data_IF_989937034784
#
_entry.id   IF_989937034784
#
_cell.length_a   1.000
_cell.length_b   1.000
_cell.length_c   1.000
_cell.angle_alpha   90.00
_cell.angle_beta   90.00
_cell.angle_gamma   90.00
#
_symmetry.space_group_name_H-M   'P 1'
#
loop_
_entity.id
_entity.type
_entity.pdbx_description
1 polymer ?
#
# COMPACT_ATOMS: atom_id res chain seq x y z
N UNK A 1 17.63 -2.62 -4.33
CA UNK A 1 17.01 -1.08 -5.19
C UNK A 1 18.30 -0.54 -6.25
N UNK A 2 19.38 -0.67 -5.90
CA UNK A 2 20.40 -0.20 -7.26
C UNK A 2 20.15 -1.17 -8.41
N UNK A 3 19.86 -2.28 -8.46
CA UNK A 3 20.19 -2.90 -9.39
C UNK A 3 18.55 -2.31 -10.60
N UNK A 4 17.43 -2.35 -9.75
CA UNK A 4 16.11 -1.57 -10.09
C UNK A 4 16.20 -0.18 -10.83
N UNK A 5 17.13 0.62 -9.73
CA UNK A 5 17.41 2.03 -10.61
C UNK A 5 18.51 1.91 -12.21
N UNK A 6 19.30 1.35 -11.98
CA UNK A 6 20.02 0.76 -13.12
C UNK A 6 19.52 0.38 -14.20
N UNK A 7 18.71 -0.62 -13.91
CA UNK A 7 17.51 -1.23 -15.15
C UNK A 7 16.91 -0.87 -15.74
N UNK A 8 16.62 0.35 -14.61
CA UNK A 8 15.08 1.50 -14.95
C UNK A 8 15.62 2.63 -16.38
N UNK A 9 17.22 2.68 -15.91
CA UNK A 9 17.80 3.44 -16.74
C UNK A 9 18.07 3.48 -18.09
N UNK A 10 18.40 1.56 -17.96
CA UNK A 10 18.44 1.41 -19.05
C UNK A 10 17.68 1.05 -20.07
N UNK A 11 16.16 0.59 -19.05
CA UNK A 11 15.16 0.89 -19.90
C UNK A 11 15.25 2.07 -20.73
N UNK A 12 15.20 3.29 -20.17
CA UNK A 12 15.19 4.58 -21.40
C UNK A 12 15.35 4.68 -22.42
N UNK A 13 16.30 3.52 -23.10
CA UNK A 13 16.99 3.23 -24.39
C UNK A 13 16.09 2.61 -25.37
N UNK A 14 15.30 2.23 -25.15
CA UNK A 14 14.34 1.57 -25.70
C UNK A 14 12.69 2.18 -25.69
N UNK A 15 12.10 3.08 -24.81
CA UNK A 15 11.79 4.42 -24.50
C UNK A 15 11.52 4.75 -25.86
N UNK A 16 10.23 4.89 -26.19
CA UNK A 16 9.83 5.56 -27.23
C UNK A 16 9.89 7.44 -27.20
N UNK A 17 9.53 7.82 -25.78
CA UNK A 17 9.97 9.18 -25.00
C UNK A 17 10.68 9.33 -24.12
N UNK A 18 12.31 9.17 -24.54
CA UNK A 18 13.17 9.50 -23.80
C UNK A 18 13.70 10.67 -22.83
N UNK A 19 12.22 11.62 -23.07
CA UNK A 19 12.82 12.82 -22.10
C UNK A 19 12.19 11.91 -20.63
N UNK A 20 10.60 11.78 -21.24
CA UNK A 20 9.52 11.35 -20.28
C UNK A 20 10.36 9.96 -19.25
N UNK A 21 11.06 9.25 -19.93
CA UNK A 21 11.31 8.31 -19.52
C UNK A 21 12.53 8.22 -18.43
N UNK A 22 13.45 9.51 -19.06
CA UNK A 22 14.26 9.77 -17.82
C UNK A 22 13.60 10.78 -16.73
N UNK A 23 12.72 11.65 -16.72
CA UNK A 23 12.21 12.46 -15.50
C UNK A 23 11.34 11.26 -14.79
N UNK A 24 10.30 10.17 -15.39
CA UNK A 24 10.19 9.17 -14.47
C UNK A 24 11.24 8.18 -14.04
N UNK A 25 12.11 8.36 -14.16
CA UNK A 25 13.51 7.29 -13.68
C UNK A 25 13.75 8.62 -12.44
N UNK A 26 13.86 9.51 -12.98
CA UNK A 26 14.48 10.91 -11.59
C UNK A 26 13.79 10.92 -10.52
N UNK A 27 12.68 10.73 -10.52
CA UNK A 27 11.52 10.68 -9.46
C UNK A 27 12.45 9.42 -8.31
N UNK A 28 13.03 8.24 -8.80
CA UNK A 28 13.68 7.41 -7.83
C UNK A 28 14.81 7.93 -6.83
N UNK A 29 15.12 9.73 -6.88
CA UNK A 29 15.97 9.98 -6.33
C UNK A 29 15.65 10.14 -4.92
N UNK A 30 14.51 9.48 -4.18
CA UNK A 30 14.04 9.09 -3.33
C UNK A 30 14.59 8.20 -2.29
N UNK A 31 15.36 7.27 -3.39
CA UNK A 31 15.72 5.47 -2.93
C UNK A 31 17.53 6.40 -2.27
N UNK A 32 17.86 7.44 -3.10
CA UNK A 32 18.95 7.66 -2.40
C UNK A 32 19.31 7.87 -0.65
N UNK A 33 17.94 8.00 -0.04
CA UNK A 33 18.07 8.74 1.12
C UNK A 33 18.55 6.44 1.91
N UNK A 34 18.23 6.08 1.39
CA UNK A 34 18.62 4.53 1.77
C UNK A 34 20.03 4.37 2.16
N UNK A 35 21.23 5.08 1.63
CA UNK A 35 22.78 4.45 2.05
C UNK A 35 22.89 5.64 2.98
N UNK A 36 22.33 7.14 2.87
CA UNK A 36 22.60 8.14 4.01
C UNK A 36 21.47 7.53 5.06
N UNK A 37 20.55 6.97 5.27
CA UNK A 37 20.02 6.17 6.31
C UNK A 37 20.96 5.04 7.31
N UNK A 38 21.49 4.17 6.48
CA UNK A 38 22.41 2.93 6.79
C UNK A 38 23.88 3.29 7.49
N UNK A 39 24.32 4.91 6.50
CA UNK A 39 25.58 5.32 7.24
C UNK A 39 25.22 5.75 8.20
N UNK A 40 24.56 6.51 8.84
CA UNK A 40 23.87 7.85 9.78
C UNK A 40 23.20 7.03 10.59
N UNK A 41 22.60 6.35 10.62
CA UNK A 41 21.40 5.77 11.68
C UNK A 41 22.43 4.98 12.89
N UNK A 42 22.82 4.79 13.80
CA UNK A 42 23.32 4.06 14.86
C UNK A 42 22.08 2.98 15.63
N UNK A 43 22.41 2.01 15.86
CA UNK A 43 21.22 0.93 16.34
C UNK A 43 20.70 1.38 17.94
N UNK A 44 21.63 2.35 18.49
CA UNK A 44 21.17 3.17 19.72
C UNK A 44 19.54 4.05 19.56
N UNK A 45 19.59 4.77 18.05
CA UNK A 45 18.68 5.02 17.91
C UNK A 45 17.22 4.49 17.08
N UNK A 46 17.51 2.98 16.83
CA UNK A 46 16.37 2.42 16.02
C UNK A 46 14.64 2.97 17.21
N UNK A 47 15.09 2.76 18.28
CA UNK A 47 13.74 2.92 19.28
C UNK A 47 13.35 4.45 19.03
N UNK A 48 14.05 5.26 18.97
CA UNK A 48 14.26 7.06 18.94
C UNK A 48 12.86 7.22 17.49
N UNK A 49 13.78 6.64 16.53
CA UNK A 49 12.61 6.44 15.07
C UNK A 49 11.42 6.13 15.05
N UNK A 50 11.26 4.71 16.21
CA UNK A 50 10.41 4.52 16.46
C UNK A 50 9.08 5.46 16.59
N UNK A 51 9.41 5.85 17.92
CA UNK A 51 9.14 7.02 18.62
C UNK A 51 8.65 8.03 17.88
N UNK A 52 9.28 8.40 17.20
CA UNK A 52 9.06 9.81 16.33
C UNK A 52 8.43 9.28 15.48
N UNK A 53 8.01 8.01 14.54
CA UNK A 53 7.18 7.73 13.88
C UNK A 53 5.81 7.61 14.55
N UNK A 54 5.34 7.04 15.49
CA UNK A 54 4.12 7.01 16.53
C UNK A 54 4.00 8.13 17.16
N UNK A 55 4.90 9.36 17.10
CA UNK A 55 4.58 10.73 17.47
C UNK A 55 3.59 11.33 16.00
N UNK A 56 4.24 11.25 15.31
CA UNK A 56 3.99 11.60 13.56
C UNK A 56 2.60 11.04 13.43
N UNK A 57 1.88 9.95 13.86
CA UNK A 57 1.09 9.38 13.60
C UNK A 57 0.02 9.42 14.92
N UNK A 58 0.27 9.73 16.35
CA UNK A 58 -0.60 10.22 16.88
C UNK A 58 -0.75 11.92 16.38
N UNK A 59 -0.05 12.22 15.99
CA UNK A 59 -0.22 14.22 15.52
C UNK A 59 -1.58 13.47 14.53
N UNK A 60 -1.43 12.86 13.76
CA UNK A 60 -2.06 12.79 12.55
C UNK A 60 -3.22 12.38 12.73
N UNK A 61 -3.73 11.27 13.54
CA UNK A 61 -4.56 10.55 14.50
C UNK A 61 -5.80 11.76 15.04
N UNK A 62 -5.24 12.54 15.93
CA UNK A 62 -5.90 13.72 16.79
C UNK A 62 -6.55 14.37 15.59
N UNK A 63 -5.96 14.77 14.00
CA UNK A 63 -6.06 15.44 13.27
C UNK A 63 -7.31 15.15 12.55
N UNK A 64 -7.25 13.72 12.45
CA UNK A 64 -8.05 12.57 11.80
C UNK A 64 -9.28 12.79 12.57
N UNK A 65 -9.26 12.40 13.79
CA UNK A 65 -10.75 12.32 14.58
C UNK A 65 -10.98 13.84 14.75
N UNK A 66 -10.49 15.00 15.13
CA UNK A 66 -11.15 16.38 14.90
C UNK A 66 -12.01 16.58 13.48
N UNK A 67 -11.28 16.28 12.69
CA UNK A 67 -11.92 15.76 11.14
C UNK A 67 -13.37 15.33 11.24
N UNK A 68 -13.09 14.17 11.69
CA UNK A 68 -14.63 12.89 11.98
C UNK A 68 -15.60 13.51 13.00
N UNK A 69 -15.43 14.28 14.05
CA UNK A 69 -15.92 15.31 14.69
C UNK A 69 -16.34 16.35 14.67
N UNK A 70 -15.83 16.80 13.60
CA UNK A 70 -16.17 18.32 12.93
C UNK A 70 -15.71 19.02 13.50
N UNK A 71 -14.87 19.04 14.24
CA UNK A 71 -14.03 20.09 15.45
C UNK A 71 -13.24 21.51 14.60
N UNK A 72 -12.81 20.87 13.78
CA UNK A 72 -11.93 21.39 12.63
C UNK A 72 -11.98 20.40 10.87
N UNK A 73 -11.98 21.50 10.22
CA UNK A 73 -12.16 21.81 8.64
C UNK A 73 -10.15 21.44 7.97
N UNK A 74 -10.75 20.59 6.90
CA UNK A 74 -9.42 20.95 6.38
C UNK A 74 -9.75 20.43 5.20
N UNK A 75 -9.41 21.14 3.87
CA UNK A 75 -9.60 21.60 2.73
C UNK A 75 -9.03 20.42 1.67
N UNK A 76 -10.37 20.08 1.23
CA UNK A 76 -10.25 18.68 0.59
C UNK A 76 -10.32 17.22 0.97
N UNK A 77 -10.56 17.41 2.39
CA UNK A 77 -10.81 16.11 3.57
C UNK A 77 -12.23 15.81 3.56
N UNK A 78 -12.94 14.95 3.70
CA UNK A 78 -14.07 14.51 4.66
C UNK A 78 -14.18 14.16 5.28
N UNK A 79 -15.37 14.73 6.25
CA UNK A 79 -15.56 13.69 7.70
C UNK A 79 -15.86 12.17 7.70
N UNK A 80 -16.55 11.94 6.78
CA UNK A 80 -16.56 11.03 6.39
C UNK A 80 -15.49 9.64 5.59
N UNK A 81 -14.06 10.50 5.70
CA UNK A 81 -13.07 9.74 4.96
C UNK A 81 -11.58 10.90 5.56
N UNK A 82 -11.48 10.59 6.78
CA UNK A 82 -10.52 11.42 7.54
C UNK A 82 -9.60 11.44 7.93
N UNK A 83 -8.39 11.62 6.54
CA UNK A 83 -7.56 10.96 6.18
C UNK A 83 -6.42 12.12 5.80
N UNK A 84 -5.49 12.74 7.14
CA UNK A 84 -5.48 14.56 7.04
C UNK A 84 -4.46 14.57 6.29
N UNK A 85 -3.66 14.39 6.32
CA UNK A 85 -1.57 14.34 5.34
C UNK A 85 -1.49 13.66 4.25
N UNK A 86 -2.40 12.52 4.09
CA UNK A 86 -2.12 11.95 2.87
C UNK A 86 -3.36 11.09 2.34
N UNK A 87 -3.54 10.24 1.27
CA UNK A 87 -4.38 9.58 0.47
C UNK A 87 -4.83 8.51 1.48
N UNK A 88 -6.24 8.35 1.55
CA UNK A 88 -6.42 7.26 2.28
C UNK A 88 -5.76 6.00 2.56
N UNK A 89 -5.71 5.45 1.40
CA UNK A 89 -5.08 4.22 1.04
C UNK A 89 -3.37 4.02 2.03
N UNK A 90 -2.38 4.99 1.53
CA UNK A 90 -1.42 5.27 2.64
C UNK A 90 -1.67 5.21 3.70
N UNK A 91 -2.39 6.34 4.03
CA UNK A 91 -3.33 6.51 5.33
C UNK A 91 -3.34 5.42 6.67
N UNK A 92 -4.17 4.57 5.72
CA UNK A 92 -4.51 3.48 5.90
C UNK A 92 -3.54 2.10 6.17
N UNK A 93 -2.46 1.93 5.25
CA UNK A 93 -1.63 1.38 5.51
C UNK A 93 -0.38 1.72 6.72
N UNK A 94 0.10 3.05 7.23
CA UNK A 94 0.69 3.16 8.37
C UNK A 94 -0.53 3.67 9.51
N UNK A 95 -1.40 3.55 9.53
CA UNK A 95 -2.44 3.02 10.86
C UNK A 95 -2.04 1.69 10.78
N UNK A 96 -2.33 0.61 10.03
CA UNK A 96 -2.47 -0.46 10.32
C UNK A 96 -0.34 -1.06 10.92
N UNK A 97 0.62 -0.70 10.19
CA UNK A 97 2.10 -0.32 10.90
C UNK A 97 2.16 0.04 12.18
N UNK A 98 0.79 1.40 12.52
CA UNK A 98 0.92 1.69 13.76
C UNK A 98 0.61 0.77 14.89
N UNK A 99 -0.24 0.08 14.51
CA UNK A 99 -1.06 -0.82 15.45
C UNK A 99 -0.18 -1.84 15.81
N UNK A 100 0.62 -2.61 14.87
CA UNK A 100 1.76 -3.48 14.90
C UNK A 100 2.44 -3.16 15.66
N UNK A 101 3.23 -1.79 15.64
CA UNK A 101 4.06 -1.39 16.91
C UNK A 101 3.86 -1.03 18.21
N UNK A 102 2.39 -0.70 18.55
CA UNK A 102 1.62 -0.48 20.00
C UNK A 102 1.92 -1.63 20.17
N UNK A 103 1.01 -2.89 19.50
CA UNK A 103 1.12 -4.30 20.21
C UNK A 103 2.42 -4.75 20.48
N UNK A 104 3.61 -4.26 20.02
CA UNK A 104 4.49 -4.73 20.23
C UNK A 104 5.38 -4.37 21.76
N UNK A 105 5.22 -2.64 21.28
CA UNK A 105 5.43 -1.52 22.64
C UNK A 105 4.19 -1.86 23.97
N UNK A 106 3.50 -2.77 24.06
CA UNK A 106 2.32 -3.01 24.96
C UNK A 106 2.81 -4.32 25.32
N UNK A 107 3.07 -5.56 24.49
CA UNK A 107 4.20 -6.45 25.17
C UNK A 107 5.11 -6.79 25.74
N UNK A 108 6.02 -5.60 25.40
CA UNK A 108 7.28 -5.61 25.81
C UNK A 108 7.82 -4.55 26.62
N UNK A 109 6.39 -3.28 27.15
CA UNK A 109 7.32 -2.79 27.95
C UNK A 109 6.45 -2.88 29.47
N UNK A 110 7.37 -3.03 30.61
CA UNK A 110 7.49 -3.22 32.12
C UNK A 110 6.60 -1.82 32.41
N UNK A 111 6.82 -1.21 32.30
CA UNK A 111 6.14 0.30 33.08
C UNK A 111 4.90 0.25 32.87
N UNK A 112 3.77 0.15 33.74
CA UNK A 112 2.39 -0.03 33.86
C UNK A 112 1.73 1.50 33.47
N UNK A 113 2.50 2.36 33.67
CA UNK A 113 1.49 3.61 33.08
C UNK A 113 2.03 3.83 31.26
N UNK A 114 3.11 3.60 30.69
CA UNK A 114 3.41 3.26 29.26
C UNK A 114 2.79 2.13 29.18
N UNK A 115 2.55 0.67 29.30
CA UNK A 115 1.32 0.51 28.97
C UNK A 115 -0.02 0.52 28.65
N UNK A 116 -0.40 1.59 29.35
CA UNK A 116 -1.95 1.81 29.87
C UNK A 116 -1.57 3.16 28.39
N UNK A 117 -0.70 3.72 28.35
CA UNK A 117 -1.04 4.46 26.77
C UNK A 117 -0.99 4.47 25.83
N UNK A 118 -0.04 2.99 25.85
CA UNK A 118 0.25 2.45 24.32
C UNK A 118 -1.23 1.50 24.39
N UNK A 119 -1.85 1.13 25.08
CA UNK A 119 -3.08 0.62 24.69
C UNK A 119 -4.48 1.30 24.14
N UNK A 120 -4.01 2.48 25.09
CA UNK A 120 -5.26 3.64 24.84
C UNK A 120 -4.65 4.19 23.11
N UNK A 121 -3.45 4.42 22.73
CA UNK A 121 -3.59 4.56 21.38
C UNK A 121 -3.95 3.49 20.35
N UNK A 122 -3.26 2.50 20.75
CA UNK A 122 -3.52 1.00 19.94
C UNK A 122 -5.13 1.20 19.63
N UNK A 123 -6.11 1.14 20.85
CA UNK A 123 -7.58 0.93 20.27
C UNK A 123 -7.64 2.51 19.53
N UNK A 124 -7.44 3.94 19.67
CA UNK A 124 -7.48 4.65 19.02
C UNK A 124 -6.94 4.58 17.30
N UNK A 125 -5.66 4.43 17.16
CA UNK A 125 -5.09 3.41 15.84
C UNK A 125 -6.05 2.27 15.50
N UNK A 126 -6.55 1.52 16.20
CA UNK A 126 -7.12 0.52 15.20
C UNK A 126 -8.57 0.48 15.19
N UNK A 127 -9.33 2.09 16.17
CA UNK A 127 -10.50 2.34 15.33
C UNK A 127 -10.70 3.29 14.04
N UNK A 128 -9.69 4.15 14.23
CA UNK A 128 -9.54 4.95 12.83
C UNK A 128 -8.74 4.40 11.73
N UNK A 129 -8.42 3.09 12.01
CA UNK A 129 -7.97 2.04 10.60
C UNK A 129 -9.12 1.49 10.11
N UNK A 130 -10.28 1.66 10.54
CA UNK A 130 -11.54 1.33 10.52
C UNK A 130 -12.47 2.52 10.24
N UNK A 131 -12.21 3.62 10.75
CA UNK A 131 -13.38 5.08 10.17
C UNK A 131 -13.01 5.29 9.04
N UNK A 132 -11.70 5.23 8.51
CA UNK A 132 -11.58 6.29 7.04
C UNK A 132 -11.55 4.96 6.29
N UNK A 133 -11.59 5.26 4.69
CA UNK A 133 -11.93 4.86 3.77
C UNK A 133 -11.03 4.14 2.93
N UNK A 134 -10.00 3.77 3.22
CA UNK A 134 -8.65 2.90 3.19
C UNK A 134 -8.52 1.44 3.28
N UNK A 135 -9.50 0.75 2.25
CA UNK A 135 -9.46 -0.64 2.37
C UNK A 135 -8.40 -1.55 2.56
N UNK A 136 -7.46 -0.76 1.63
CA UNK A 136 -6.38 -1.23 1.33
C UNK A 136 -5.19 -1.63 3.19
N UNK A 137 -5.50 -0.83 3.59
CA UNK A 137 -4.71 -1.24 4.88
C UNK A 137 -5.23 -1.91 5.82
N UNK A 138 -6.72 -1.77 5.58
CA UNK A 138 -7.89 -2.74 6.23
C UNK A 138 -7.23 -3.94 5.88
N UNK A 139 -7.50 -4.04 4.70
CA UNK A 139 -6.92 -5.68 4.41
C UNK A 139 -5.80 -5.86 4.93
N UNK A 140 -4.74 -5.48 4.36
CA UNK A 140 -3.26 -6.01 4.68
C UNK A 140 -3.20 -6.13 6.20
N UNK A 141 -3.64 -5.50 7.10
CA UNK A 141 -3.65 -5.56 8.24
C UNK A 141 -4.07 -6.89 8.62
N UNK A 142 -5.33 -7.54 8.16
CA UNK A 142 -6.19 -8.68 8.74
C UNK A 142 -4.84 -9.57 8.24
N UNK A 143 -4.70 -9.73 6.54
CA UNK A 143 -3.66 -10.32 6.06
C UNK A 143 -1.94 -10.56 7.11
N UNK A 144 -1.57 -9.86 7.61
CA UNK A 144 -0.45 -9.58 8.12
C UNK A 144 -0.49 -10.29 9.56
N UNK A 145 -2.01 -10.15 10.45
CA UNK A 145 -2.29 -9.81 11.59
C UNK A 145 -2.94 -11.90 11.54
N UNK A 146 -2.55 -12.52 10.37
CA UNK A 146 -3.06 -14.01 9.82
C UNK A 146 -1.85 -14.43 10.27
N UNK A 147 -0.65 -13.90 9.21
CA UNK A 147 1.02 -14.17 8.70
C UNK A 147 1.48 -14.32 10.07
N UNK A 148 1.62 -13.19 10.45
CA UNK A 148 2.48 -13.17 11.95
C UNK A 148 1.99 -13.99 13.17
N UNK A 149 0.88 -14.09 13.09
CA UNK A 149 0.58 -14.87 14.17
C UNK A 149 0.99 -16.63 13.87
N UNK A 150 0.61 -17.15 12.36
CA UNK A 150 1.18 -18.25 11.83
C UNK A 150 2.63 -18.62 11.98
N UNK A 151 3.34 -17.11 11.78
CA UNK A 151 4.55 -17.77 12.14
C UNK A 151 5.36 -17.99 13.11
N UNK A 152 4.38 -17.16 14.41
CA UNK A 152 4.61 -17.38 16.38
C UNK A 152 4.62 -18.28 16.37
N UNK A 153 3.17 -18.88 16.11
CA UNK A 153 2.07 -20.02 17.21
C UNK A 153 3.47 -20.83 17.28
N UNK A 154 3.61 -21.58 17.66
CA UNK A 154 4.24 -23.48 17.95
C UNK A 154 3.12 -23.99 17.24
N UNK A 155 1.89 -24.29 17.25
CA UNK A 155 0.25 -24.97 17.08
C UNK A 155 -0.15 -24.10 15.94
N UNK A 156 0.43 -24.47 14.49
CA UNK A 156 -0.01 -23.25 13.25
C UNK A 156 -1.55 -23.57 13.08
N UNK A 157 -2.38 -24.74 13.54
CA UNK A 157 -3.43 -25.05 12.93
C UNK A 157 -4.67 -24.09 14.08
N UNK A 158 -3.99 -23.87 15.69
CA UNK A 158 -4.57 -22.84 16.71
C UNK A 158 -4.32 -21.78 16.28
N UNK A 159 -3.36 -21.37 15.95
CA UNK A 159 -2.94 -19.73 15.41
C UNK A 159 -3.76 -19.49 13.93
N UNK A 160 -4.11 -20.31 13.15
CA UNK A 160 -4.67 -20.15 11.76
C UNK A 160 -6.45 -19.81 12.81
N UNK A 161 -7.29 -20.58 12.95
CA UNK A 161 -8.39 -20.66 13.94
C UNK A 161 -8.21 -19.22 14.38
N UNK A 162 -7.10 -19.21 15.36
CA UNK A 162 -7.30 -17.91 16.30
C UNK A 162 -7.53 -16.43 15.46
N UNK A 163 -6.55 -15.93 14.76
CA UNK A 163 -5.79 -15.31 14.02
C UNK A 163 -7.48 -14.67 13.02
N UNK A 164 -7.90 -16.39 12.09
CA UNK A 164 -9.51 -16.00 11.58
C UNK A 164 -10.29 -15.88 12.02
N UNK A 165 -10.44 -16.04 13.18
CA UNK A 165 -11.64 -15.96 14.70
C UNK A 165 -11.92 -14.61 14.83
N UNK A 166 -10.19 -14.04 15.23
CA UNK A 166 -10.45 -12.66 14.89
C UNK A 166 -10.48 -11.40 14.29
N UNK A 167 -9.73 -11.77 13.30
CA UNK A 167 -10.40 -11.11 11.79
C UNK A 167 -11.31 -10.95 11.72
N UNK A 168 -12.44 -11.84 11.69
CA UNK A 168 -14.11 -12.26 11.65
C UNK A 168 -14.59 -11.51 12.49
N UNK A 169 -14.19 -11.45 13.76
CA UNK A 169 -14.37 -10.81 14.76
C UNK A 169 -14.29 -9.04 14.39
N UNK A 170 -13.43 -8.80 14.19
CA UNK A 170 -12.69 -7.43 13.73
C UNK A 170 -13.98 -7.04 12.67
N UNK A 171 -14.02 -7.79 11.95
CA UNK A 171 -14.47 -7.39 10.52
C UNK A 171 -15.94 -7.12 10.83
N UNK A 172 -16.50 -8.02 11.44
CA UNK A 172 -18.32 -7.90 11.72
C UNK A 172 -18.34 -6.51 12.66
N UNK A 173 -17.36 -6.45 13.23
CA UNK A 173 -17.37 -5.21 14.80
C UNK A 173 -17.31 -3.96 13.39
N UNK A 174 -16.25 -4.29 12.37
CA UNK A 174 -16.43 -2.88 11.80
C UNK A 174 -17.69 -2.92 10.77
N UNK A 175 -18.21 -3.89 10.35
CA UNK A 175 -19.45 -3.64 9.25
C UNK A 175 -20.69 -3.47 9.86
N UNK A 176 -20.90 -3.78 11.39
CA UNK A 176 -21.71 -3.31 12.25
C UNK A 176 -21.62 -1.87 13.32
N UNK A 177 -20.62 -1.21 13.35
CA UNK A 177 -20.45 -0.01 14.20
C UNK A 177 -20.02 1.07 13.21
N UNK A 178 -19.07 0.74 11.58
CA UNK A 178 -18.77 1.84 10.71
C UNK A 178 -19.48 1.78 10.18
N UNK A 179 -20.41 3.17 9.75
CA UNK A 179 -21.42 3.63 8.43
C UNK A 179 -20.12 3.35 7.42
N UNK A 180 -19.71 4.05 7.41
CA UNK A 180 -18.17 4.37 5.97
C UNK A 180 -17.51 2.68 5.75
N UNK A 181 -17.27 1.69 6.57
CA UNK A 181 -16.73 0.60 6.48
C UNK A 181 -17.81 0.14 5.68
N UNK A 182 -19.41 -0.29 6.05
CA UNK A 182 -19.93 -0.89 5.94
C UNK A 182 -20.60 -0.65 4.44
N UNK A 183 -20.85 1.26 4.24
CA UNK A 183 -20.85 0.97 2.61
C UNK A 183 -20.10 0.89 1.75
N UNK A 184 -18.67 1.21 2.34
CA UNK A 184 -17.87 0.96 1.06
C UNK A 184 -17.30 -0.94 1.06
N UNK A 185 -17.91 -1.38 1.79
CA UNK A 185 -17.69 -3.00 1.57
C UNK A 185 -18.99 -3.23 0.37
N UNK A 186 -20.18 -2.58 0.59
CA UNK A 186 -21.39 -3.09 0.06
C UNK A 186 -21.40 -2.45 -1.22
N UNK A 187 -20.42 -1.49 -1.59
CA UNK A 187 -20.05 -0.64 -3.01
C UNK A 187 -19.38 -1.70 -4.04
N UNK A 188 -18.24 -1.88 -3.23
CA UNK A 188 -17.43 -3.32 -3.35
C UNK A 188 -18.14 -4.47 -3.64
N UNK A 189 -19.10 -5.21 -3.34
CA UNK A 189 -19.72 -6.02 -3.78
C UNK A 189 -20.60 -5.59 -4.72
N UNK A 190 -21.36 -4.77 -4.99
CA UNK A 190 -22.10 -4.19 -6.33
C UNK A 190 -21.26 -4.05 -7.34
N UNK A 191 -19.89 -3.08 -6.97
CA UNK A 191 -18.87 -3.31 -8.16
C UNK A 191 -18.68 -4.21 -8.77
N UNK A 192 -17.86 -5.48 -7.98
CA UNK A 192 -18.31 -6.66 -8.33
C UNK A 192 -19.73 -7.44 -9.63
N UNK A 193 -20.24 -7.13 -8.67
CA UNK A 193 -21.64 -8.11 -9.18
C UNK A 193 -22.03 -7.33 -10.52
N UNK A 194 -21.90 -5.90 -10.81
CA UNK A 194 -22.37 -4.93 -11.94
C UNK A 194 -21.10 -5.28 -13.24
N UNK A 195 -20.10 -5.63 -12.70
CA UNK A 195 -18.74 -5.96 -13.01
C UNK A 195 -18.97 -7.25 -13.83
N UNK A 196 -19.23 -8.40 -13.17
CA UNK A 196 -19.14 -9.73 -13.47
C UNK A 196 -21.00 -10.24 -14.46
N UNK A 197 -22.16 -9.07 -13.87
CA UNK A 197 -23.23 -9.51 -15.09
C UNK A 197 -23.58 -8.56 -16.18
N UNK A 198 -22.96 -7.07 -15.69
CA UNK A 198 -23.12 -6.03 -16.82
C UNK A 198 -22.37 -6.25 -17.77
N UNK A 199 -21.03 -6.95 -17.75
CA UNK A 199 -19.57 -6.26 -18.24
C UNK A 199 -18.93 -4.47 -17.74
N UNK A 200 -20.22 -3.87 -17.03
CA UNK A 200 -19.41 -2.20 -16.69
C UNK A 200 -17.99 -2.34 -15.84
N UNK A 201 -16.99 -1.85 -15.89
CA UNK A 201 -16.39 -1.84 -15.97
C UNK A 201 -15.60 -0.27 -15.37
N UNK A 202 -16.84 0.68 -15.10
CA UNK A 202 -16.67 2.11 -15.15
C UNK A 202 -16.69 2.53 -13.56
N UNK A 203 -16.72 1.23 -12.41
CA UNK A 203 -17.09 1.81 -11.84
C UNK A 203 -15.83 1.32 -11.15
N UNK A 204 -15.00 1.64 -9.75
CA UNK A 204 -13.85 2.15 -8.58
C UNK A 204 -12.80 0.63 -9.02
N UNK A 205 -13.44 -0.06 -8.54
CA UNK A 205 -13.18 -1.75 -8.34
C UNK A 205 -12.32 -2.08 -9.80
N UNK A 206 -13.96 -2.13 -10.53
CA UNK A 206 -13.83 -2.91 -11.84
C UNK A 206 -12.89 -2.11 -12.91
N UNK A 207 -13.03 -0.71 -12.93
CA UNK A 207 -11.88 0.13 -13.34
C UNK A 207 -10.63 -0.49 -13.46
N UNK A 208 -10.13 -0.77 -11.92
CA UNK A 208 -8.77 -1.14 -11.56
C UNK A 208 -8.43 -2.81 -12.69
N UNK A 209 -9.47 -3.81 -12.46
CA UNK A 209 -9.66 -4.90 -13.09
C UNK A 209 -9.59 -4.81 -14.88
N UNK A 210 -10.13 -3.83 -15.19
CA UNK A 210 -10.03 -3.65 -16.84
C UNK A 210 -8.00 -2.82 -16.62
N UNK A 211 -7.64 -2.34 -15.87
CA UNK A 211 -6.56 -1.96 -16.17
C UNK A 211 -4.97 -2.97 -15.97
N UNK A 212 -5.60 -3.74 -14.75
CA UNK A 212 -4.72 -4.90 -14.74
C UNK A 212 -4.76 -5.65 -15.75
N UNK A 213 -5.85 -6.21 -16.62
CA UNK A 213 -5.93 -7.07 -17.74
C UNK A 213 -5.49 -6.52 -19.21
N UNK A 214 -5.53 -5.11 -19.13
CA UNK A 214 -5.46 -4.48 -19.94
C UNK A 214 -3.46 -4.60 -20.03
N UNK A 215 -3.38 -4.45 -18.91
CA UNK A 215 -1.45 -4.02 -18.62
C UNK A 215 -0.93 -5.62 -19.01
N UNK A 216 -1.92 -6.34 -18.43
CA UNK A 216 -0.73 -8.08 -18.75
C UNK A 216 -1.39 -8.49 -20.37
N UNK A 217 -2.37 -7.79 -21.14
CA UNK A 217 -2.25 -8.42 -22.22
C UNK A 217 -1.68 -7.64 -23.03
N UNK A 218 -1.05 -6.24 -22.65
CA UNK A 218 -0.21 -5.54 -23.35
C UNK A 218 1.25 -5.99 -23.01
N UNK A 219 1.68 -6.30 -22.32
CA UNK A 219 2.67 -6.72 -21.47
C UNK A 219 3.58 -8.23 -22.52
N UNK A 220 2.31 -8.78 -23.33
CA UNK A 220 2.46 -9.82 -24.04
C UNK A 220 3.73 -9.60 -25.04
N UNK A 221 3.35 -8.56 -25.40
CA UNK A 221 4.24 -7.77 -26.99
C UNK A 221 5.82 -7.74 -26.67
N UNK A 222 6.18 -7.40 -25.46
CA UNK A 222 7.72 -7.31 -25.20
C UNK A 222 7.84 -7.84 -23.77
N UNK A 223 6.74 -9.28 -23.32
CA UNK A 223 7.12 -9.79 -21.97
C UNK A 223 8.30 -9.94 -21.51
N UNK A 224 9.62 -10.15 -22.08
CA UNK A 224 11.02 -10.06 -21.26
C UNK A 224 11.73 -8.69 -20.99
N UNK A 225 11.67 -8.04 -21.62
CA UNK A 225 12.54 -6.46 -21.08
C UNK A 225 11.00 -5.30 -21.05
N UNK A 226 9.96 -5.58 -21.64
CA UNK A 226 8.71 -4.88 -21.41
C UNK A 226 8.88 -3.78 -22.66
N UNK A 227 7.55 -2.77 -22.62
CA UNK A 227 7.33 -1.75 -23.75
C UNK A 227 8.60 -0.49 -23.55
N UNK A 228 8.91 -0.19 -22.53
CA UNK A 228 9.44 0.72 -22.19
C UNK A 228 9.04 1.62 -21.15
N UNK A 229 9.56 2.54 -20.55
CA UNK A 229 8.70 3.74 -19.04
C UNK A 229 8.25 4.94 -20.10
N UNK A 230 6.90 4.77 -19.90
CA UNK A 230 6.06 6.14 -20.46
C UNK A 230 5.50 5.49 -22.36
N UNK A 231 5.52 4.01 -22.20
CA UNK A 231 4.80 3.53 -23.62
C UNK A 231 3.56 2.58 -23.15
N UNK A 232 3.56 2.59 -22.19
CA UNK A 232 2.40 2.04 -21.33
C UNK A 232 0.99 2.14 -21.71
N UNK A 233 0.72 3.23 -22.25
CA UNK A 233 -0.76 3.89 -22.98
C UNK A 233 -0.60 3.45 -23.82
N UNK A 234 0.48 3.57 -24.83
CA UNK A 234 -0.31 3.11 -26.66
C UNK A 234 -0.20 1.88 -26.15
N UNK A 235 0.14 1.05 -25.61
CA UNK A 235 -0.17 -0.64 -25.43
C UNK A 235 -1.13 -0.86 -24.78
N UNK A 236 -1.69 -0.51 -24.20
CA UNK A 236 -3.09 -0.48 -23.45
C UNK A 236 -4.05 0.03 -23.99
N UNK A 237 -4.36 1.14 -24.84
CA UNK A 237 -5.38 1.77 -25.28
C UNK A 237 -6.14 1.04 -26.18
N UNK A 238 -5.38 0.32 -27.07
CA UNK A 238 -6.68 -0.78 -27.78
C UNK A 238 -7.17 -1.67 -27.15
N UNK A 239 -6.85 -2.44 -25.86
CA UNK A 239 -7.24 -3.05 -24.85
C UNK A 239 -8.22 -2.88 -24.27
N UNK A 240 -7.92 -0.93 -23.73
CA UNK A 240 -9.12 -0.38 -23.02
C UNK A 240 -10.35 -0.18 -23.77
N UNK A 241 -10.30 -0.01 -24.67
CA UNK A 241 -11.40 0.74 -25.89
C UNK A 241 -12.62 -1.18 -25.94
N UNK A 242 -11.75 -2.34 -25.67
CA UNK A 242 -12.98 -3.54 -25.87
C UNK A 242 -13.53 -3.05 -24.26
N UNK A 243 -12.93 -2.53 -23.28
CA UNK A 243 -14.15 -2.41 -21.92
C UNK A 243 -14.89 -1.13 -22.16
N UNK A 244 -15.01 -0.34 -22.97
CA UNK A 244 -15.62 0.82 -23.22
C UNK A 244 -15.08 1.91 -22.64
N UNK A 245 -13.87 1.79 -22.07
CA UNK A 245 -13.25 2.76 -20.77
C UNK A 245 -12.81 3.62 -21.93
N UNK A 246 -13.02 4.91 -21.82
CA UNK A 246 -12.57 5.55 -22.89
C UNK A 246 -11.87 6.96 -22.24
N UNK A 247 -10.77 7.39 -22.70
CA UNK A 247 -9.74 8.28 -22.24
C UNK A 247 -10.29 9.28 -20.99
N UNK A 248 -11.41 9.89 -21.09
CA UNK A 248 -12.13 11.27 -20.08
C UNK A 248 -12.40 9.95 -18.81
N UNK A 249 -12.26 9.03 -18.73
CA UNK A 249 -12.42 7.99 -17.48
C UNK A 249 -11.08 8.17 -17.15
N UNK A 250 -10.03 8.66 -17.33
CA UNK A 250 -8.88 8.49 -17.20
C UNK A 250 -8.19 10.01 -16.77
N UNK A 251 -8.66 10.86 -15.95
CA UNK A 251 -8.41 12.40 -15.95
C UNK A 251 -7.26 12.85 -14.97
N UNK A 252 -6.29 11.32 -15.65
CA UNK A 252 -4.89 12.03 -14.91
C UNK A 252 -3.56 11.75 -15.46
N UNK A 253 -2.68 12.61 -15.44
CA UNK A 253 -1.62 13.12 -15.20
C UNK A 253 -0.76 12.89 -16.22
N UNK A 254 -0.61 12.44 -17.12
CA UNK A 254 0.50 12.67 -18.70
C UNK A 254 -0.25 11.92 -19.81
N UNK A 255 -0.33 13.05 -20.59
CA UNK A 255 -0.70 12.28 -22.37
C UNK A 255 0.14 11.29 -22.58
N UNK A 256 0.48 10.72 -21.83
CA UNK A 256 1.78 9.23 -22.20
C UNK A 256 1.73 8.70 -21.93
N UNK A 257 1.55 8.27 -20.15
CA UNK A 257 1.49 7.21 -19.23
C UNK A 257 -0.03 7.06 -18.54
N UNK A 258 -0.23 5.49 -18.59
CA UNK A 258 -1.13 5.08 -17.46
C UNK A 258 -0.64 4.90 -16.33
N UNK A 259 -1.56 5.05 -15.08
CA UNK A 259 -1.27 4.77 -14.02
C UNK A 259 -1.88 3.06 -13.79
N UNK A 260 -1.56 1.57 -13.61
CA UNK A 260 -2.77 0.74 -13.50
C UNK A 260 -3.07 0.25 -12.08
N UNK A 261 -2.95 1.44 -11.29
CA UNK A 261 -2.79 1.35 -9.66
C UNK A 261 -2.25 -0.27 -9.34
N UNK A 262 -0.91 -0.74 -9.18
CA UNK A 262 -0.66 -1.78 -9.83
C UNK A 262 0.64 -2.01 -9.87
N UNK A 263 1.70 -1.71 -9.12
CA UNK A 263 2.93 -1.99 -9.34
C UNK A 263 3.34 -2.93 -9.65
N UNK A 264 2.68 -4.29 -10.02
CA UNK A 264 3.59 -5.24 -10.49
C UNK A 264 2.98 -5.28 -11.54
N UNK A 265 2.02 -4.75 -12.36
CA UNK A 265 1.36 -5.04 -13.61
C UNK A 265 2.03 -3.39 -14.02
N UNK A 266 2.01 -2.32 -13.33
CA UNK A 266 3.46 -1.09 -13.73
C UNK A 266 4.46 -1.78 -14.59
N UNK A 267 5.02 -2.61 -13.79
CA UNK A 267 6.38 -3.10 -13.95
C UNK A 267 6.54 -4.05 -14.78
N UNK A 268 5.79 -4.93 -14.90
CA UNK A 268 5.95 -6.19 -16.18
C UNK A 268 5.84 -5.08 -17.55
N UNK A 269 4.52 -4.17 -17.40
CA UNK A 269 4.49 -3.25 -19.00
C UNK A 269 5.74 -2.71 -18.77
N UNK A 270 6.48 -2.03 -18.04
CA UNK A 270 7.05 -0.68 -18.75
C UNK A 270 8.76 -1.61 -18.86
N UNK A 271 9.26 -2.68 -18.03
CA UNK A 271 9.92 -3.47 -17.42
C UNK A 271 10.27 -4.87 -18.12
N UNK A 272 8.89 -5.33 -18.29
CA UNK A 272 9.36 -6.84 -18.63
C UNK A 272 9.03 -7.99 -17.32
N UNK A 273 9.46 -8.87 -17.60
CA UNK A 273 9.75 -10.02 -16.34
C UNK A 273 10.69 -9.60 -15.79
N UNK A 274 12.05 -9.19 -16.40
CA UNK A 274 13.29 -9.08 -15.09
C UNK A 274 12.87 -7.99 -14.21
N UNK A 275 12.23 -6.73 -14.79
CA UNK A 275 11.44 -5.55 -14.08
C UNK A 275 10.91 -6.37 -12.99
N UNK A 276 10.04 -7.21 -12.69
CA UNK A 276 9.14 -7.30 -12.38
C UNK A 276 10.03 -8.51 -11.19
N UNK A 277 10.75 -9.39 -11.57
CA UNK A 277 12.08 -10.49 -10.81
C UNK A 277 12.91 -9.94 -9.96
N UNK A 278 13.39 -8.23 -10.24
CA UNK A 278 14.15 -7.27 -9.78
C UNK A 278 13.30 -7.13 -8.46
N UNK A 279 12.33 -6.82 -8.55
CA UNK A 279 10.73 -5.78 -7.41
C UNK A 279 10.75 -7.46 -6.66
N UNK A 280 10.62 -8.61 -7.14
CA UNK A 280 10.55 -9.45 -6.08
C UNK A 280 11.55 -10.42 -5.13
N UNK A 281 12.46 -10.04 -6.01
CA UNK A 281 13.92 -10.04 -4.95
C UNK A 281 14.28 -9.05 -3.90
N UNK A 282 13.92 -8.06 -4.56
CA UNK A 282 14.08 -7.22 -3.33
C UNK A 282 13.28 -7.33 -2.02
N UNK A 283 11.89 -8.20 -2.28
CA UNK A 283 11.08 -8.16 -0.95
C UNK A 283 11.63 -9.19 -0.71
N UNK A 284 12.32 -10.50 -1.84
CA UNK A 284 12.95 -11.70 -0.93
C UNK A 284 14.11 -11.73 -0.24
N UNK A 285 15.13 -10.71 -0.73
CA UNK A 285 15.86 -10.51 0.11
C UNK A 285 15.94 -9.26 1.20
N UNK A 286 14.96 -8.61 1.65
CA UNK A 286 14.22 -8.16 2.95
C UNK A 286 13.71 -8.97 3.72
N UNK A 287 12.95 -10.18 3.57
CA UNK A 287 12.33 -11.03 3.85
C UNK A 287 13.74 -11.65 4.55
N UNK A 288 14.69 -12.25 3.81
CA UNK A 288 15.94 -12.95 4.36
C UNK A 288 16.68 -12.49 5.28
N UNK A 289 16.36 -11.19 4.97
CA UNK A 289 17.66 -10.48 6.33
C UNK A 289 17.22 -11.03 7.60
N UNK A 290 18.90 -11.47 7.93
CA UNK A 290 19.30 -11.71 9.39
C UNK A 290 19.50 -10.84 10.48
N UNK A 291 18.19 -10.85 11.31
CA UNK A 291 18.11 -10.07 12.30
C UNK A 291 17.76 -10.57 13.58
N UNK A 292 18.87 -10.73 14.45
CA UNK A 292 18.68 -11.22 15.56
C UNK A 292 17.91 -10.92 16.35
N UNK A 293 17.16 -9.51 16.41
CA UNK A 293 16.38 -9.14 17.56
C UNK A 293 14.97 -9.38 16.28
N UNK A 294 13.86 -10.29 17.71
CA UNK A 294 12.67 -10.95 17.02
C UNK A 294 11.42 -9.65 17.11
N UNK A 295 11.31 -8.17 17.86
CA UNK A 295 10.83 -7.94 17.73
C UNK A 295 10.68 -6.78 16.06
N UNK A 296 12.12 -6.27 16.12
CA UNK A 296 12.33 -6.14 14.51
C UNK A 296 12.38 -6.71 13.27
N UNK A 297 12.86 -8.23 13.79
CA UNK A 297 12.50 -8.98 12.74
C UNK A 297 10.99 -9.42 12.09
N UNK A 298 9.70 -9.54 13.34
CA UNK A 298 8.33 -9.53 12.82
C UNK A 298 8.14 -8.15 12.50
N UNK A 299 8.55 -6.84 12.90
CA UNK A 299 8.20 -5.76 12.50
C UNK A 299 8.68 -5.76 10.98
N UNK A 300 9.61 -6.08 10.61
CA UNK A 300 10.11 -5.69 9.19
C UNK A 300 9.18 -6.86 8.46
N UNK A 301 8.57 -8.04 8.65
CA UNK A 301 8.29 -8.55 8.00
C UNK A 301 6.61 -8.00 7.71
N UNK A 302 6.39 -7.54 8.83
CA UNK A 302 4.51 -7.04 8.97
C UNK A 302 4.83 -5.79 8.03
N UNK A 303 5.88 -5.32 7.92
CA UNK A 303 5.96 -4.18 6.80
C UNK A 303 6.24 -4.69 5.58
N UNK A 304 6.57 -5.40 5.03
CA UNK A 304 6.88 -6.07 4.03
C UNK A 304 5.56 -6.70 3.69
N UNK A 305 5.13 -7.06 4.23
CA UNK A 305 3.21 -7.42 4.32
C UNK A 305 2.92 -6.70 3.68
N UNK A 306 2.76 -5.77 4.48
CA UNK A 306 1.52 -4.20 4.43
C UNK A 306 1.96 -3.69 3.18
N UNK A 307 3.32 -3.35 2.77
CA UNK A 307 3.77 -2.81 1.97
C UNK A 307 3.37 -3.43 0.25
N UNK A 308 3.44 -4.56 0.75
CA UNK A 308 3.37 -5.61 -0.88
C UNK A 308 2.14 -5.78 -1.09
N UNK A 309 1.25 -5.52 -0.08
CA UNK A 309 -0.58 -5.67 -0.47
C UNK A 309 -0.45 -4.29 -0.56
N UNK A 310 -0.06 -3.11 -0.61
CA UNK A 310 -0.16 -1.71 -0.71
C UNK A 310 0.09 -1.65 -1.91
N UNK A 311 1.26 -1.95 -2.42
CA UNK A 311 1.85 -2.02 -4.04
C UNK A 311 0.59 -2.65 -4.87
N UNK A 312 0.15 -3.76 -4.51
CA UNK A 312 -1.43 -4.30 -5.65
C UNK A 312 -2.46 -3.55 -6.00
N UNK A 313 -2.40 -2.44 -5.47
CA UNK A 313 -3.57 -1.99 -5.35
C UNK A 313 -2.62 -0.04 -5.61
N UNK A 314 -1.95 0.02 -5.81
CA UNK A 314 -1.08 1.12 -6.16
C UNK A 314 0.23 1.06 -6.71
N UNK A 315 0.82 2.55 -7.46
CA UNK A 315 2.64 1.97 -7.66
C UNK A 315 3.07 2.80 -6.62
N UNK A 316 3.49 2.15 -5.68
CA UNK A 316 4.44 2.38 -4.68
C UNK A 316 5.78 3.25 -4.46
N UNK A 317 6.38 2.39 -5.64
CA UNK A 317 8.03 3.00 -6.06
C UNK A 317 7.80 4.43 -6.96
N UNK A 318 6.42 4.62 -7.03
CA UNK A 318 5.88 5.57 -8.13
C UNK A 318 5.70 7.00 -6.68
N UNK A 319 6.52 8.08 -6.36
CA UNK A 319 5.45 9.11 -5.79
C UNK A 319 4.67 10.14 -6.83
N UNK A 320 3.67 10.20 -7.05
CA UNK A 320 2.66 11.12 -8.00
C UNK A 320 3.10 12.65 -6.58
N UNK A 321 3.67 13.00 -7.33
CA UNK A 321 3.80 14.81 -6.68
C UNK A 321 2.86 15.82 -7.61
N UNK A 322 1.40 15.12 -7.02
CA UNK A 322 0.57 15.99 -6.83
C UNK A 322 -0.05 15.73 -5.25
N UNK A 323 0.56 16.73 -4.96
CA UNK A 323 0.30 17.26 -3.32
C UNK A 323 0.76 18.91 -3.63
#
# INVERSE_FOLDING_TARGET
IFIFIIYSLIAVLWSSDKIFALEYVKKYYHFLIIPIIFTSLKKEYIDKVFSTFLLGMLISEITSYGIFFELWTKEGISPNDPSPFMDHSNYSTYLAFTVFILMYKIIYTDDFKWKIAYSIFFLFSTSNLFLNGGRTGQFSFLIALCLIGFLNFKNKLKAVVLFISLGTTIFVSAYNLSPVFKDRFDYFLHDVEVMINEKDFSNSFSLRVALWISGLEASKHNLIFGSGIGDERENANYILQKFNISNDNFKQETENSIDFHNMYVQYIVQLGIVGLIIILLIFYLLFKLDIRDKVYKNLLIIFLILYFCHSMLGNSFHINQSM
#
